data_IF_490050317926
#
_entry.id   IF_490050317926
#
_cell.length_a   1.000
_cell.length_b   1.000
_cell.length_c   1.000
_cell.angle_alpha   90.00
_cell.angle_beta   90.00
_cell.angle_gamma   90.00
#
_symmetry.space_group_name_H-M   'P 1'
#
loop_
_entity.id
_entity.type
_entity.pdbx_description
1 polymer ?
#
# COMPACT_ATOMS: atom_id res chain seq x y z
N UNK A 1 35.90 31.14 -24.11
CA UNK A 1 35.14 31.34 -22.43
C UNK A 1 33.83 29.92 -22.55
N UNK A 2 33.50 29.02 -22.59
CA UNK A 2 32.80 27.96 -22.83
C UNK A 2 32.15 28.13 -21.26
N UNK A 3 30.50 28.55 -21.64
CA UNK A 3 29.11 28.63 -20.32
C UNK A 3 29.47 26.99 -20.53
N UNK A 4 30.20 26.70 -19.13
CA UNK A 4 29.20 25.59 -18.30
C UNK A 4 28.01 25.50 -17.20
N UNK A 5 27.09 26.00 -17.94
CA UNK A 5 25.60 26.13 -17.76
C UNK A 5 25.69 24.53 -16.67
N UNK A 6 25.62 24.19 -15.69
CA UNK A 6 24.75 22.63 -15.04
C UNK A 6 23.72 22.46 -15.73
N UNK A 7 23.91 20.97 -16.26
CA UNK A 7 22.83 21.07 -16.89
C UNK A 7 21.77 20.16 -15.77
N UNK A 8 20.97 20.93 -15.29
CA UNK A 8 20.25 20.76 -14.54
C UNK A 8 19.69 18.75 -15.31
N UNK A 9 19.78 18.04 -14.09
CA UNK A 9 19.41 16.25 -14.44
C UNK A 9 17.84 16.67 -13.87
N UNK A 10 17.39 16.92 -14.69
CA UNK A 10 16.02 16.28 -14.97
C UNK A 10 15.71 14.98 -14.21
N UNK A 11 16.27 14.18 -14.07
CA UNK A 11 16.26 12.73 -13.83
C UNK A 11 16.12 12.11 -11.89
N UNK A 12 17.07 13.37 -11.38
CA UNK A 12 16.33 12.95 -10.00
C UNK A 12 15.46 13.80 -9.32
N UNK A 13 14.51 13.61 -8.97
CA UNK A 13 13.12 14.05 -8.00
C UNK A 13 14.03 14.39 -7.00
N UNK A 14 13.69 15.85 -6.44
CA UNK A 14 14.31 16.18 -4.85
C UNK A 14 13.64 15.58 -4.06
N UNK A 15 14.35 15.32 -2.79
CA UNK A 15 14.51 13.98 -1.97
C UNK A 15 13.06 14.31 -1.05
N UNK A 16 12.75 15.74 -0.90
CA UNK A 16 11.85 16.49 0.13
C UNK A 16 10.19 15.83 -1.02
N UNK A 17 10.39 15.83 -2.61
CA UNK A 17 9.02 15.45 -2.79
C UNK A 17 9.00 13.96 -2.34
N UNK A 18 9.98 13.12 -3.29
CA UNK A 18 9.64 11.76 -2.67
C UNK A 18 9.19 11.20 -1.68
N UNK A 19 10.10 11.65 -0.17
CA UNK A 19 9.41 12.00 0.94
C UNK A 19 7.88 12.32 1.03
N UNK A 20 7.25 13.15 0.55
CA UNK A 20 6.22 13.48 0.69
C UNK A 20 5.20 12.22 0.26
N UNK A 21 5.62 12.12 -1.32
CA UNK A 21 4.51 11.42 -1.80
C UNK A 21 4.90 9.78 -0.94
N UNK A 22 5.97 9.43 -0.46
CA UNK A 22 5.82 8.55 0.11
C UNK A 22 5.25 8.16 1.51
N UNK A 23 5.29 9.20 2.17
CA UNK A 23 4.42 9.36 3.22
C UNK A 23 2.68 9.38 2.85
N UNK A 24 2.37 10.03 1.59
CA UNK A 24 0.87 10.11 1.05
C UNK A 24 0.06 8.65 1.35
N UNK A 25 1.53 8.05 0.46
CA UNK A 25 1.04 6.54 0.35
C UNK A 25 1.05 6.02 1.62
N UNK A 26 1.62 6.39 2.32
CA UNK A 26 1.66 5.05 4.13
C UNK A 26 0.80 5.17 5.12
N UNK A 27 0.29 7.01 4.88
CA UNK A 27 -0.58 7.49 5.41
C UNK A 27 -2.06 6.91 4.62
N UNK A 28 -2.16 7.04 3.46
CA UNK A 28 -3.67 6.05 3.14
C UNK A 28 -3.94 4.83 3.33
N UNK A 29 -2.79 4.44 3.20
CA UNK A 29 -2.63 2.57 3.26
C UNK A 29 -2.67 2.58 4.39
N UNK A 30 -1.88 2.89 5.67
CA UNK A 30 -2.11 2.78 7.12
C UNK A 30 -3.27 3.03 7.90
N UNK A 31 -4.26 4.05 7.13
CA UNK A 31 -5.88 4.48 7.60
C UNK A 31 -6.66 3.68 6.84
N UNK A 32 -6.92 3.19 5.68
CA UNK A 32 -7.70 2.63 4.65
C UNK A 32 -8.31 1.71 6.02
N UNK A 33 -7.64 0.85 6.11
CA UNK A 33 -8.16 -0.50 7.02
C UNK A 33 -9.08 -0.36 8.26
N UNK A 34 -8.75 1.07 8.87
CA UNK A 34 -9.07 1.59 10.03
C UNK A 34 -10.75 1.97 9.54
N UNK A 35 -10.21 3.42 8.75
CA UNK A 35 -11.23 4.06 8.30
C UNK A 35 -12.72 3.92 7.22
N UNK A 36 -12.99 2.44 6.80
CA UNK A 36 -13.99 2.06 6.00
C UNK A 36 -14.63 1.44 7.02
N UNK A 37 -14.56 0.36 8.30
CA UNK A 37 -15.49 -0.11 9.02
C UNK A 37 -15.60 0.71 9.93
N UNK A 38 -14.69 1.72 10.00
CA UNK A 38 -15.42 2.40 11.38
C UNK A 38 -16.15 3.37 11.00
N UNK A 39 -16.23 4.55 9.74
CA UNK A 39 -17.18 5.17 9.30
C UNK A 39 -18.08 4.52 8.06
N UNK A 40 -18.04 3.05 8.00
CA UNK A 40 -19.56 2.11 7.97
C UNK A 40 -20.28 2.22 8.99
N UNK A 41 -19.77 1.46 10.09
CA UNK A 41 -20.47 1.85 11.25
C UNK A 41 -21.32 2.81 11.95
N UNK A 42 -20.34 3.95 11.80
CA UNK A 42 -21.24 5.79 12.33
C UNK A 42 -21.93 5.84 11.43
N UNK A 43 -22.02 5.87 9.24
CA UNK A 43 -22.87 5.89 8.94
C UNK A 43 -24.20 5.32 8.67
N UNK A 44 -24.20 3.84 8.71
CA UNK A 44 -24.98 3.05 8.84
C UNK A 44 -25.85 2.94 10.02
N UNK A 45 -25.59 3.35 11.05
CA UNK A 45 -26.64 2.98 12.33
C UNK A 45 -26.31 1.78 12.60
N UNK A 46 -25.72 0.84 12.16
CA UNK A 46 -25.40 -0.76 12.24
C UNK A 46 -24.07 -1.47 12.58
N UNK A 47 -23.90 -2.14 13.55
CA UNK A 47 -22.30 -2.93 13.15
C UNK A 47 -22.87 -4.14 12.08
N UNK A 48 -22.25 -3.48 10.78
CA UNK A 48 -22.25 -4.36 9.88
C UNK A 48 -20.48 -4.26 9.41
N UNK A 49 -19.69 -5.27 10.10
CA UNK A 49 -18.38 -5.57 9.09
C UNK A 49 -18.32 -5.82 8.01
N UNK A 50 -17.53 -5.58 7.22
CA UNK A 50 -17.30 -5.76 6.02
C UNK A 50 -16.95 -7.06 5.58
N UNK A 51 -17.63 -7.74 4.69
CA UNK A 51 -16.74 -8.93 4.46
C UNK A 51 -15.59 -9.04 3.32
N UNK A 52 -15.07 -8.12 3.19
CA UNK A 52 -13.72 -7.23 2.26
C UNK A 52 -13.46 -6.08 2.76
N UNK A 53 -12.41 -5.40 2.71
CA UNK A 53 -11.93 -4.06 1.84
C UNK A 53 -13.06 -3.29 0.96
N UNK A 54 -12.77 -4.21 -0.26
CA UNK A 54 -13.69 -3.70 -1.45
C UNK A 54 -15.41 -4.25 -1.49
N UNK A 55 -15.92 -4.77 -0.34
CA UNK A 55 -17.47 -4.52 -0.06
C UNK A 55 -17.72 -3.18 0.44
N UNK A 56 -16.47 -2.08 0.75
CA UNK A 56 -17.07 -0.86 0.83
C UNK A 56 -17.63 -0.45 -0.62
N UNK A 57 -17.47 -0.57 -1.53
CA UNK A 57 -18.07 -0.57 -3.05
C UNK A 57 -19.59 -0.16 -2.73
N UNK A 58 -20.59 -1.36 -1.94
CA UNK A 58 -21.72 -1.49 -1.41
C UNK A 58 -22.18 -1.08 -0.91
N UNK A 59 -21.61 0.10 -0.13
CA UNK A 59 -21.31 1.18 1.37
C UNK A 59 -21.18 2.65 1.34
N UNK A 60 -21.23 3.49 2.28
CA UNK A 60 -21.12 4.75 2.50
C UNK A 60 -19.75 5.37 2.05
N UNK A 61 -18.88 4.16 2.03
CA UNK A 61 -17.77 4.14 2.51
C UNK A 61 -17.03 4.34 0.87
N UNK A 62 -18.11 3.91 -0.25
CA UNK A 62 -17.14 3.54 -1.51
C UNK A 62 -16.41 5.09 -1.53
N UNK A 63 -16.70 5.66 -1.71
CA UNK A 63 -16.12 6.79 -2.04
C UNK A 63 -14.51 7.51 -1.51
N UNK A 64 -14.44 6.86 -0.38
CA UNK A 64 -13.14 6.96 0.26
C UNK A 64 -12.03 5.71 0.17
N UNK A 65 -12.61 4.38 -0.04
CA UNK A 65 -12.21 3.37 -0.96
C UNK A 65 -11.51 3.88 -2.29
N UNK A 66 -12.28 3.95 -3.12
CA UNK A 66 -11.67 3.94 -4.45
C UNK A 66 -10.93 5.69 -4.29
N UNK A 67 -11.30 6.69 -4.04
CA UNK A 67 -10.68 8.08 -3.62
C UNK A 67 -9.39 7.74 -3.13
N UNK A 68 -9.11 6.73 -2.06
CA UNK A 68 -7.90 6.80 -1.10
C UNK A 68 -6.70 5.66 -2.73
N UNK A 69 -7.40 4.43 -2.72
CA UNK A 69 -6.98 3.79 -4.24
C UNK A 69 -6.50 4.85 -5.06
N UNK A 70 -7.64 5.72 -5.84
CA UNK A 70 -6.59 6.61 -6.92
C UNK A 70 -5.80 7.58 -6.04
N UNK A 71 -5.70 8.15 -5.29
CA UNK A 71 -4.34 9.21 -4.75
C UNK A 71 -3.31 8.23 -4.41
N UNK A 72 -3.59 6.66 -4.12
CA UNK A 72 -2.06 5.98 -3.75
C UNK A 72 -1.45 5.45 -4.85
N UNK A 73 -2.76 5.43 -6.07
CA UNK A 73 -2.14 5.14 -7.29
C UNK A 73 -1.44 6.06 -8.13
N UNK A 74 -1.70 7.42 -8.19
CA UNK A 74 -1.44 8.25 -8.53
C UNK A 74 0.24 8.75 -8.18
N UNK A 75 0.07 8.70 -6.78
CA UNK A 75 1.57 8.75 -5.86
C UNK A 75 2.50 8.03 -5.87
N UNK A 76 2.01 6.90 -6.32
CA UNK A 76 3.02 5.76 -7.07
C UNK A 76 3.19 5.47 -8.26
N UNK A 77 2.43 6.06 -8.98
CA UNK A 77 2.66 6.69 -10.68
C UNK A 77 4.07 7.72 -10.64
N UNK A 78 4.06 9.15 -9.78
CA UNK A 78 4.35 9.81 -9.99
C UNK A 78 6.03 9.93 -8.94
N UNK A 79 5.71 8.91 -8.19
CA UNK A 79 7.46 8.68 -7.13
C UNK A 79 8.13 8.29 -8.14
N UNK A 80 9.53 8.73 -7.98
CA UNK A 80 10.41 8.37 -9.12
C UNK A 80 11.99 8.48 -8.19
N UNK A 81 12.63 7.38 -7.79
CA UNK A 81 14.10 6.88 -6.98
C UNK A 81 14.85 6.26 -7.88
N UNK A 82 14.72 5.26 -8.44
CA UNK A 82 15.47 4.67 -9.19
C UNK A 82 14.80 3.53 -10.16
N UNK A 83 15.49 3.04 -11.50
CA UNK A 83 14.47 2.65 -12.61
C UNK A 83 14.23 1.70 -12.28
N UNK A 84 14.55 0.20 -11.13
CA UNK A 84 13.58 -0.74 -10.76
C UNK A 84 12.70 -0.44 -9.73
N UNK A 85 12.60 0.63 -8.69
CA UNK A 85 11.58 0.89 -8.09
C UNK A 85 10.51 2.02 -9.09
N UNK A 86 10.87 2.71 -9.79
CA UNK A 86 10.00 3.55 -10.56
C UNK A 86 8.95 2.54 -11.68
N UNK A 87 9.67 1.83 -12.36
CA UNK A 87 8.99 0.67 -13.08
C UNK A 87 7.84 0.11 -11.89
N UNK A 88 8.10 -0.58 -10.79
CA UNK A 88 7.46 -1.25 -10.31
C UNK A 88 6.52 -0.71 -9.31
N UNK A 89 6.97 0.74 -8.96
CA UNK A 89 5.73 1.54 -8.57
C UNK A 89 4.85 2.23 -9.78
N UNK A 90 5.20 2.08 -10.55
CA UNK A 90 4.47 2.74 -11.93
C UNK A 90 3.54 1.26 -12.20
N UNK A 91 3.73 0.00 -12.16
CA UNK A 91 3.21 -0.85 -12.29
C UNK A 91 1.67 -0.98 -10.90
N UNK A 92 2.74 -0.84 -9.63
CA UNK A 92 1.69 -1.03 -8.56
C UNK A 92 0.31 0.18 -8.45
N UNK A 93 0.87 1.44 -9.44
CA UNK A 93 0.21 2.39 -9.17
C UNK A 93 -1.13 2.30 -10.51
N UNK A 94 -0.88 1.83 -11.78
CA UNK A 94 -1.48 1.47 -12.49
C UNK A 94 -2.93 0.70 -12.09
N UNK A 95 -2.47 -0.74 -11.40
CA UNK A 95 -3.15 -1.82 -10.55
C UNK A 95 -3.88 -0.99 -9.25
N UNK A 96 -3.15 -0.03 -8.52
CA UNK A 96 -4.52 0.62 -7.69
C UNK A 96 -5.42 1.38 -8.62
N UNK A 97 -5.40 2.09 -9.14
CA UNK A 97 -6.18 2.53 -9.65
C UNK A 97 -7.18 1.51 -10.63
N UNK A 98 -6.45 0.30 -11.08
CA UNK A 98 -7.57 -0.28 -12.18
C UNK A 98 -8.59 -1.09 -11.01
N UNK A 99 -8.08 -1.12 -9.66
CA UNK A 99 -8.71 -1.45 -8.59
C UNK A 99 -9.96 -0.90 -7.81
N UNK A 100 -9.43 0.43 -8.33
CA UNK A 100 -10.63 1.31 -7.97
C UNK A 100 -11.91 1.73 -9.13
N UNK A 101 -11.38 1.55 -9.78
CA UNK A 101 -12.12 1.63 -11.48
C UNK A 101 -12.98 0.71 -11.54
N UNK A 102 -12.86 -0.53 -11.35
CA UNK A 102 -13.65 -1.96 -11.13
C UNK A 102 -14.32 -2.41 -9.76
N UNK A 103 -15.13 -2.15 -9.69
CA UNK A 103 -16.07 -2.78 -8.65
C UNK A 103 -15.95 -3.95 -8.22
N UNK A 104 -15.35 -4.67 -6.93
CA UNK A 104 -15.30 -5.86 -6.56
C UNK A 104 -16.64 -6.72 -6.87
N UNK A 105 -17.03 -8.03 -7.54
CA UNK A 105 -18.70 -8.95 -7.18
C UNK A 105 -19.01 -8.32 -5.69
N UNK A 106 -20.58 -8.11 -5.85
CA UNK A 106 -21.64 -7.87 -5.03
C UNK A 106 -21.35 -8.83 -3.57
N UNK A 107 -21.41 -8.56 -2.77
CA UNK A 107 -22.00 -9.57 -1.73
C UNK A 107 -23.16 -10.75 -1.75
N UNK A 108 -22.90 -11.57 -1.62
CA UNK A 108 -24.37 -12.11 -1.61
C UNK A 108 -25.59 -11.67 -0.47
N UNK A 109 -25.10 -10.60 0.57
CA UNK A 109 -26.20 -10.00 1.62
C UNK A 109 -26.34 -8.95 0.97
N UNK A 110 -25.69 -8.64 -0.08
CA UNK A 110 -26.46 -7.13 -1.17
C UNK A 110 -26.95 -7.61 -2.43
N UNK A 111 -26.25 -8.69 -3.24
CA UNK A 111 -27.19 -9.18 -4.32
C UNK A 111 -27.32 -10.68 -4.45
N UNK A 112 -27.89 -11.42 -4.11
CA UNK A 112 -28.15 -13.13 -4.24
C UNK A 112 -27.34 -13.42 -5.44
N UNK A 113 -27.66 -12.78 -6.49
CA UNK A 113 -27.46 -13.43 -7.85
C UNK A 113 -27.21 -12.15 -8.65
N UNK A 114 -25.50 -12.09 -8.92
CA UNK A 114 -24.92 -10.98 -9.09
C UNK A 114 -25.17 -11.46 -10.74
N UNK A 115 -25.46 -10.29 -12.07
CA UNK A 115 -25.30 -10.71 -13.19
C UNK A 115 -23.82 -10.70 -13.60
N UNK A 116 -24.00 -11.36 -15.20
CA UNK A 116 -22.54 -11.74 -15.50
C UNK A 116 -21.57 -10.66 -15.56
N UNK A 117 -22.35 -9.80 -15.86
CA UNK A 117 -21.17 -8.31 -15.95
C UNK A 117 -20.35 -7.82 -14.51
N UNK A 118 -21.74 -8.13 -13.19
CA UNK A 118 -21.01 -7.84 -11.78
C UNK A 118 -19.76 -9.31 -11.99
N UNK A 119 -20.08 -10.24 -12.02
CA UNK A 119 -18.94 -11.20 -12.07
C UNK A 119 -17.49 -10.97 -12.51
N UNK A 120 -17.73 -10.80 -14.17
CA UNK A 120 -16.99 -10.87 -14.73
C UNK A 120 -16.19 -9.28 -14.49
N UNK A 121 -16.28 -8.70 -14.02
CA UNK A 121 -16.02 -7.10 -13.80
C UNK A 121 -15.08 -7.34 -12.10
N UNK A 122 -15.74 -7.69 -10.92
CA UNK A 122 -15.62 -8.25 -10.30
C UNK A 122 -14.51 -9.39 -9.88
N UNK A 123 -14.11 -9.96 -10.74
CA UNK A 123 -13.31 -11.31 -10.91
C UNK A 123 -11.71 -10.64 -11.75
N UNK A 124 -12.08 -9.00 -12.68
CA UNK A 124 -10.98 -8.19 -13.12
C UNK A 124 -10.81 -7.44 -11.67
N UNK A 125 -11.34 -6.87 -11.11
CA UNK A 125 -11.23 -6.53 -9.46
C UNK A 125 -10.28 -7.42 -8.65
N UNK A 126 -10.59 -8.62 -9.03
CA UNK A 126 -9.77 -9.37 -8.32
C UNK A 126 -8.37 -9.98 -8.49
N UNK A 127 -7.88 -10.08 -9.56
CA UNK A 127 -6.87 -10.17 -10.46
C UNK A 127 -5.85 -9.10 -10.32
N UNK A 128 -6.67 -7.41 -10.29
CA UNK A 128 -5.95 -6.24 -10.21
C UNK A 128 -5.71 -6.22 -8.98
N UNK A 129 -6.27 -6.79 -7.50
CA UNK A 129 -6.20 -6.47 -6.60
C UNK A 129 -4.98 -7.56 -5.87
N UNK A 130 -5.08 -9.08 -6.34
CA UNK A 130 -4.13 -10.21 -6.34
C UNK A 130 -3.15 -9.19 -6.68
N UNK A 131 -2.63 -9.13 -8.17
CA UNK A 131 -1.69 -8.27 -8.66
C UNK A 131 -0.99 -7.32 -7.79
N UNK A 132 -1.75 -6.21 -7.80
CA UNK A 132 -1.97 -5.10 -6.57
C UNK A 132 -0.89 -5.61 -5.57
N UNK A 133 -1.36 -6.49 -4.68
CA UNK A 133 -0.81 -6.83 -3.67
C UNK A 133 0.33 -7.94 -3.59
N UNK A 134 0.58 -8.89 -4.40
CA UNK A 134 2.11 -9.27 -4.98
C UNK A 134 3.06 -8.22 -5.28
N UNK A 135 2.56 -7.27 -6.40
CA UNK A 135 3.61 -6.30 -6.46
C UNK A 135 4.09 -5.44 -4.74
N UNK A 136 2.86 -5.11 -3.71
CA UNK A 136 3.57 -4.75 -2.69
C UNK A 136 4.32 -5.38 -1.84
N UNK A 137 3.88 -6.75 -1.87
CA UNK A 137 4.81 -8.05 -0.93
C UNK A 137 6.09 -7.92 -1.45
N UNK A 138 6.28 -7.99 -3.01
CA UNK A 138 7.68 -7.40 -3.45
C UNK A 138 8.67 -6.56 -3.42
N UNK A 139 7.63 -5.06 -3.35
CA UNK A 139 8.27 -4.02 -3.14
C UNK A 139 9.47 -3.99 -1.30
N UNK A 140 8.17 -4.83 -0.90
CA UNK A 140 8.55 -4.72 0.80
C UNK A 140 10.01 -5.36 0.81
N UNK A 141 10.13 -6.93 0.51
CA UNK A 141 10.68 -7.48 0.53
C UNK A 141 12.04 -7.31 -0.43
N UNK A 142 12.13 -6.78 -1.66
CA UNK A 142 13.38 -7.23 -1.93
C UNK A 142 13.52 -5.76 -2.62
N UNK A 143 13.27 -4.26 -2.71
CA UNK A 143 13.08 -3.17 -3.04
C UNK A 143 13.87 -2.31 -1.80
N UNK A 144 12.95 -2.46 -0.88
CA UNK A 144 13.27 -2.15 0.64
C UNK A 144 14.03 -2.33 1.43
N UNK A 145 14.08 -3.70 1.68
CA UNK A 145 15.03 -4.57 2.33
C UNK A 145 16.47 -5.02 1.93
N UNK A 146 16.16 -4.63 0.33
CA UNK A 146 17.96 -4.83 -0.46
C UNK A 146 18.66 -3.13 -0.44
N UNK A 147 17.74 -2.18 0.25
CA UNK A 147 18.85 -0.54 0.26
C UNK A 147 19.84 -0.91 1.07
N UNK A 148 21.03 -1.18 0.46
CA UNK A 148 22.47 -1.16 1.26
C UNK A 148 22.41 -0.54 2.60
N UNK A 149 22.35 -1.52 3.45
CA UNK A 149 23.44 -1.54 4.77
C UNK A 149 24.91 -1.68 4.31
N UNK A 150 25.78 -0.67 4.24
CA UNK A 150 26.94 -0.14 4.00
C UNK A 150 27.69 -1.51 5.45
N UNK A 151 27.72 -2.34 4.94
CA UNK A 151 28.21 -3.03 6.42
C UNK A 151 27.78 -4.29 6.13
N UNK A 152 27.15 -5.02 5.50
CA UNK A 152 26.17 -6.49 5.47
C UNK A 152 25.67 -6.93 6.65
N UNK A 153 25.23 -6.04 7.39
CA UNK A 153 24.30 -6.09 9.23
C UNK A 153 22.83 -5.24 8.48
N UNK A 154 21.35 -6.56 8.75
CA UNK A 154 20.69 -5.64 8.55
C UNK A 154 20.16 -4.26 9.34
N UNK A 155 19.63 -3.54 9.18
CA UNK A 155 19.33 -2.34 10.09
C UNK A 155 17.90 -2.73 10.65
N UNK A 156 17.02 -1.91 11.59
CA UNK A 156 15.96 -2.31 12.23
C UNK A 156 14.90 -1.66 11.00
N UNK A 157 15.28 -0.53 9.99
CA UNK A 157 13.93 -0.47 9.42
C UNK A 157 14.07 -1.66 8.15
N UNK A 158 15.48 -2.48 7.95
CA UNK A 158 15.12 -3.49 6.75
C UNK A 158 14.02 -4.44 7.72
N UNK A 159 14.33 -4.84 8.67
CA UNK A 159 13.75 -5.65 9.54
C UNK A 159 11.92 -5.35 9.04
N UNK A 160 11.81 -4.50 9.78
CA UNK A 160 9.97 -3.58 9.24
C UNK A 160 9.73 -3.69 7.89
N UNK A 161 10.82 -3.81 7.04
CA UNK A 161 10.29 -4.29 5.14
C UNK A 161 9.92 -5.44 5.38
N UNK A 162 10.84 -6.44 6.10
CA UNK A 162 10.59 -7.99 5.95
C UNK A 162 9.81 -8.39 6.38
N UNK A 163 9.43 -8.04 7.97
CA UNK A 163 7.96 -8.60 8.40
C UNK A 163 6.92 -8.15 7.84
N UNK A 164 6.84 -6.77 7.41
CA UNK A 164 5.59 -6.47 6.58
C UNK A 164 5.35 -7.04 5.41
N UNK A 165 6.52 -7.15 4.51
CA UNK A 165 6.80 -8.04 3.51
C UNK A 165 5.88 -9.53 3.78
N UNK A 166 6.50 -10.50 4.33
CA UNK A 166 5.97 -11.34 5.10
C UNK A 166 4.87 -11.37 5.30
N UNK A 167 4.37 -10.68 6.29
CA UNK A 167 3.08 -10.59 6.50
C UNK A 167 1.78 -10.60 4.97
N UNK A 168 2.21 -9.52 4.50
CA UNK A 168 1.27 -10.01 3.30
C UNK A 168 1.27 -10.88 2.35
N UNK A 169 2.10 -11.84 2.22
CA UNK A 169 2.99 -12.86 1.54
C UNK A 169 1.78 -13.75 2.42
N UNK A 170 1.82 -14.23 3.74
CA UNK A 170 1.22 -14.70 4.44
C UNK A 170 -0.45 -14.94 4.73
N UNK A 171 -1.11 -13.59 4.65
CA UNK A 171 -2.25 -13.03 4.44
C UNK A 171 -3.10 -13.75 2.80
N UNK A 172 -2.04 -13.12 2.00
CA UNK A 172 -2.47 -13.84 0.56
C UNK A 172 -2.54 -15.02 0.45
N UNK A 173 -1.78 -15.79 0.99
CA UNK A 173 -1.81 -17.47 1.26
C UNK A 173 -2.44 -18.40 1.74
N UNK A 174 -2.89 -17.42 3.28
CA UNK A 174 -3.99 -17.79 4.21
C UNK A 174 -5.42 -17.61 3.14
N UNK A 175 -5.38 -16.24 2.78
CA UNK A 175 -6.87 -16.12 1.89
C UNK A 175 -7.19 -17.43 0.88
N UNK A 176 -6.03 -17.19 0.10
CA UNK A 176 -6.20 -18.03 -1.29
C UNK A 176 -6.83 -19.82 -0.74
N UNK A 177 -6.07 -20.06 0.72
CA UNK A 177 -6.00 -21.69 0.63
C UNK A 177 -7.59 -21.80 1.26
N UNK A 178 -7.93 -20.72 2.11
CA UNK A 178 -9.51 -20.51 2.91
C UNK A 178 -10.48 -20.91 1.58
N UNK A 179 -9.90 -20.09 0.66
CA UNK A 179 -10.78 -20.03 -0.96
C UNK A 179 -10.92 -21.00 -1.42
N UNK A 180 -9.57 -22.33 -1.46
CA UNK A 180 -9.97 -23.46 -2.30
C UNK A 180 -10.05 -24.22 -1.49
N UNK A 181 -10.25 -24.49 0.01
CA UNK A 181 -10.34 -25.54 0.68
C UNK A 181 -11.73 -25.45 1.09
N UNK A 182 -12.54 -23.89 0.72
CA UNK A 182 -14.07 -23.86 1.15
C UNK A 182 -14.49 -23.75 2.99
N UNK A 183 -13.20 -23.14 3.65
CA UNK A 183 -12.72 -22.71 4.94
C UNK A 183 -14.32 -21.84 5.33
N UNK A 184 -15.10 -22.05 6.14
CA UNK A 184 -16.12 -21.88 6.29
C UNK A 184 -16.01 -20.79 7.98
N UNK A 185 -15.59 -19.63 7.88
CA UNK A 185 -15.38 -18.89 8.85
C UNK A 185 -16.34 -17.97 9.79
N UNK A 186 -16.79 -18.68 10.55
CA UNK A 186 -17.91 -18.05 11.60
C UNK A 186 -17.67 -17.13 12.29
N UNK A 187 -16.69 -15.92 11.87
CA UNK A 187 -16.91 -14.90 12.40
C UNK A 187 -16.93 -13.47 12.08
N UNK A 188 -17.83 -12.43 12.99
CA UNK A 188 -18.06 -11.44 12.32
C UNK A 188 -16.94 -10.23 11.59
N UNK A 189 -15.71 -10.86 11.36
CA UNK A 189 -14.79 -10.53 10.82
C UNK A 189 -14.20 -11.48 9.69
N UNK A 190 -14.83 -10.78 8.59
CA UNK A 190 -14.41 -12.10 7.55
C UNK A 190 -12.77 -12.22 7.32
N UNK A 191 -12.21 -13.79 7.13
CA UNK A 191 -10.75 -13.96 6.67
C UNK A 191 -10.35 -12.95 5.35
N UNK A 192 -11.27 -12.75 4.98
CA UNK A 192 -10.84 -11.70 3.13
C UNK A 192 -10.99 -10.16 3.78
N UNK A 193 -11.71 -9.63 5.18
CA UNK A 193 -11.13 -8.42 4.97
C UNK A 193 -9.77 -8.45 5.91
N UNK A 194 -9.78 -9.39 6.84
CA UNK A 194 -8.79 -9.69 7.59
C UNK A 194 -7.33 -9.39 6.97
N UNK A 195 -7.06 -10.50 6.09
CA UNK A 195 -6.25 -10.55 5.18
C UNK A 195 -5.55 -9.08 4.29
N UNK A 196 -6.78 -8.62 3.91
CA UNK A 196 -6.94 -7.35 3.34
C UNK A 196 -6.13 -6.33 4.07
N UNK A 197 -7.10 -6.28 4.99
CA UNK A 197 -6.47 -5.13 6.23
C UNK A 197 -4.87 -4.66 6.43
N UNK A 198 -4.90 -6.03 7.35
CA UNK A 198 -3.65 -6.40 7.62
C UNK A 198 -2.37 -6.22 6.79
N UNK A 199 -2.90 -6.12 5.42
CA UNK A 199 -1.37 -6.62 4.16
C UNK A 199 -1.57 -5.01 3.50
N UNK A 200 -2.32 -4.67 3.51
CA UNK A 200 -2.69 -2.72 3.39
C UNK A 200 -1.89 -1.72 4.56
N UNK A 201 -2.30 -1.93 5.80
CA UNK A 201 -2.01 -1.94 7.17
C UNK A 201 -0.41 -2.22 7.20
N UNK A 202 0.77 -3.09 7.33
CA UNK A 202 1.05 -3.68 7.03
C UNK A 202 2.28 -2.96 5.83
N UNK A 203 1.76 -2.89 4.61
CA UNK A 203 2.58 -1.54 3.69
C UNK A 203 2.57 -0.85 3.88
N UNK A 204 1.29 0.14 4.37
CA UNK A 204 1.76 1.60 5.21
C UNK A 204 2.71 1.72 6.60
N UNK A 205 2.45 1.10 7.06
CA UNK A 205 3.90 1.01 8.00
C UNK A 205 5.20 1.20 7.02
N UNK A 206 5.08 0.08 6.36
CA UNK A 206 6.67 0.19 5.70
C UNK A 206 6.79 1.53 4.79
N UNK A 207 5.77 2.07 4.08
CA UNK A 207 5.89 3.18 3.53
C UNK A 207 6.45 4.37 4.34
N UNK A 208 5.55 4.21 5.26
CA UNK A 208 5.84 5.56 6.46
C UNK A 208 7.33 5.17 6.79
N UNK A 209 7.67 4.13 7.61
CA UNK A 209 9.26 4.22 7.74
C UNK A 209 10.36 4.58 6.68
N UNK A 210 9.84 4.36 5.47
CA UNK A 210 10.94 4.31 4.55
C UNK A 210 10.60 5.72 3.94
N UNK A 211 9.52 6.93 4.72
CA UNK A 211 9.34 7.97 4.05
C UNK A 211 10.40 9.07 5.11
N UNK A 212 10.31 8.38 6.69
CA UNK A 212 11.24 9.32 7.55
C UNK A 212 13.01 8.79 7.09
N UNK A 213 13.57 7.65 6.85
CA UNK A 213 14.33 7.06 6.20
C UNK A 213 15.34 8.30 5.22
N UNK A 214 14.34 8.74 4.56
CA UNK A 214 14.86 10.12 3.32
C UNK A 214 14.65 11.09 4.64
N UNK A 215 14.05 11.68 5.55
CA UNK A 215 13.78 12.73 6.33
C UNK A 215 15.36 12.85 7.18
N UNK A 216 15.21 11.47 7.44
CA UNK A 216 16.69 11.26 8.12
C UNK A 216 18.41 11.48 7.49
N UNK A 217 18.30 11.32 5.83
CA UNK A 217 19.24 11.65 5.19
C UNK A 217 19.06 13.20 4.68
N UNK A 218 18.16 13.45 4.65
CA UNK A 218 18.09 15.17 4.54
C UNK A 218 18.37 15.99 5.52
N UNK A 219 18.41 15.73 6.78
CA UNK A 219 18.83 16.60 7.48
C UNK A 219 20.25 16.88 7.68
N UNK A 220 20.42 18.22 8.28
CA UNK A 220 21.15 18.61 8.10
C UNK A 220 22.58 17.95 9.20
N UNK A 221 23.54 17.17 8.90
CA UNK A 221 24.38 16.64 9.58
C UNK A 221 25.05 17.69 10.66
N UNK A 222 24.25 17.86 12.00
CA UNK A 222 24.91 18.88 12.92
C UNK A 222 26.42 18.79 12.67
N UNK A 223 26.70 19.95 12.88
CA UNK A 223 28.60 20.43 13.27
C UNK A 223 28.81 19.54 14.23
N UNK A 224 29.91 19.30 14.44
CA UNK A 224 30.65 18.47 15.51
C UNK A 224 30.15 19.30 17.02
N UNK A 225 30.34 19.00 17.48
CA UNK A 225 29.72 19.31 19.27
C UNK A 225 31.29 20.07 19.63
N UNK A 226 31.38 20.96 19.67
CA UNK A 226 32.71 21.40 20.33
C UNK A 226 32.30 22.11 21.44
N UNK A 227 32.59 20.70 22.35
CA UNK A 227 32.51 20.81 24.11
C UNK A 227 33.29 19.12 24.49
N UNK A 228 34.24 19.58 23.73
CA UNK A 228 35.23 18.57 25.05
C UNK A 228 36.86 19.04 24.61
N UNK A 229 37.37 19.73 24.92
CA UNK A 229 38.23 20.43 25.80
C UNK A 229 37.97 21.81 26.48
N UNK A 230 37.87 21.54 27.61
CA UNK A 230 37.73 22.63 28.79
C UNK A 230 38.42 21.76 30.46
#
# INVERSE_FOLDING_TARGET
MADRSPLVNFQAQDGATVRRLRRGVGVIGFLLPIVLPVGNILTSSHVALLSSMSASYYTHMRNVFVGGLCAIGVFLICYRHDRREDRLSSVAGVLAVLVALFPAEPPASVTPDPTTTQTVVGTLHLGFAAGLFGVLAYFCLRLFADSRSAGGRRTAADWVYLVCGWTIVACLAVVAVGAVLHLTWDSPLTLMYLGEAVSVFAFGVAWLVKSEAVAAALAPRGAPSAAAEG
#
